data_IF_473537284036
#
_entry.id   IF_473537284036
#
_cell.length_a   1.000
_cell.length_b   1.000
_cell.length_c   1.000
_cell.angle_alpha   90.00
_cell.angle_beta   90.00
_cell.angle_gamma   90.00
#
_symmetry.space_group_name_H-M   'P 1'
#
loop_
_entity.id
_entity.type
_entity.pdbx_description
1 polymer ?
#
# COMPACT_ATOMS: atom_id res chain seq x y z
N UNK A 1 26.37 20.28 0.55
CA UNK A 1 25.41 19.61 1.47
C UNK A 1 24.11 20.48 2.18
N UNK A 2 22.84 20.25 2.00
CA UNK A 2 21.71 20.74 2.81
C UNK A 2 21.81 20.27 4.36
N UNK A 3 21.78 20.95 4.87
CA UNK A 3 21.35 19.94 6.49
C UNK A 3 19.89 20.50 6.69
N UNK A 4 19.44 19.42 7.24
CA UNK A 4 18.01 20.02 7.34
C UNK A 4 16.72 20.07 6.19
N UNK A 5 15.44 20.08 6.17
CA UNK A 5 14.91 20.53 5.07
C UNK A 5 14.70 19.79 3.92
N UNK A 6 14.68 17.91 4.78
CA UNK A 6 14.94 17.06 3.58
C UNK A 6 13.73 16.96 2.69
N UNK A 7 12.39 16.89 3.04
CA UNK A 7 11.39 17.17 2.45
C UNK A 7 11.41 18.08 1.11
N UNK A 8 11.83 19.65 1.48
CA UNK A 8 11.55 20.62 0.54
C UNK A 8 12.74 20.12 -0.64
N UNK A 9 14.20 19.53 -0.23
CA UNK A 9 15.23 19.47 -0.97
C UNK A 9 14.70 18.47 -2.08
N UNK A 10 13.72 17.01 -1.55
CA UNK A 10 13.23 16.37 -2.29
C UNK A 10 12.72 16.59 -3.05
N UNK A 11 11.18 17.40 -2.90
CA UNK A 11 10.59 17.88 -4.23
C UNK A 11 11.20 18.56 -4.99
N UNK A 12 11.95 19.81 -4.49
CA UNK A 12 12.76 20.33 -5.95
C UNK A 12 13.56 19.24 -6.76
N UNK A 13 14.27 18.63 -6.13
CA UNK A 13 14.88 17.42 -6.89
C UNK A 13 14.20 16.79 -7.63
N UNK A 14 12.92 16.84 -7.29
CA UNK A 14 11.82 15.83 -8.43
C UNK A 14 11.27 16.90 -9.23
N UNK A 15 11.38 18.18 -9.55
CA UNK A 15 10.44 19.13 -9.92
C UNK A 15 11.80 19.49 -11.32
N UNK A 16 13.25 18.76 -10.49
CA UNK A 16 14.51 19.36 -11.92
C UNK A 16 14.37 18.05 -12.09
N UNK A 17 13.62 17.12 -11.85
CA UNK A 17 14.02 15.57 -13.13
C UNK A 17 15.15 15.01 -12.78
N UNK A 18 15.40 15.37 -11.39
CA UNK A 18 16.90 14.71 -10.36
C UNK A 18 16.15 12.87 -10.07
N UNK A 19 17.11 12.29 -9.91
CA UNK A 19 16.46 10.86 -9.86
C UNK A 19 15.74 10.89 -8.08
N UNK A 20 16.18 11.38 -7.22
CA UNK A 20 15.80 12.07 -5.98
C UNK A 20 17.18 12.03 -5.47
N UNK A 21 17.43 12.12 -3.79
CA UNK A 21 18.12 12.44 -2.67
C UNK A 21 19.10 11.19 -2.08
N UNK A 22 20.09 11.67 -1.79
CA UNK A 22 20.51 10.61 -0.51
C UNK A 22 20.90 11.38 0.34
N UNK A 23 20.30 10.77 2.20
CA UNK A 23 20.44 11.82 3.04
C UNK A 23 22.04 10.95 3.85
N UNK A 24 22.51 11.74 4.60
CA UNK A 24 23.67 11.48 4.59
C UNK A 24 23.65 11.81 6.12
N UNK A 25 23.80 10.94 7.21
CA UNK A 25 24.36 11.27 8.35
C UNK A 25 25.77 11.63 8.40
N UNK A 26 25.50 13.19 8.68
CA UNK A 26 26.90 14.27 9.10
C UNK A 26 27.65 13.66 9.86
N UNK A 27 27.32 13.59 11.04
CA UNK A 27 29.01 12.58 11.97
C UNK A 27 29.05 11.57 11.98
N UNK A 28 28.33 10.78 10.80
CA UNK A 28 28.90 9.25 10.84
C UNK A 28 30.06 8.71 9.89
N UNK A 29 31.26 7.70 10.10
CA UNK A 29 32.63 8.10 9.45
C UNK A 29 31.77 6.90 8.45
N UNK A 30 32.43 6.82 6.95
CA UNK A 30 32.08 5.73 6.15
C UNK A 30 32.03 4.47 6.70
N UNK A 31 31.60 3.66 5.99
CA UNK A 31 31.40 2.34 6.36
C UNK A 31 30.76 1.75 5.33
N UNK A 32 32.02 0.45 4.61
CA UNK A 32 31.59 -0.20 3.47
C UNK A 32 30.29 -1.73 4.14
N UNK A 33 29.26 -1.85 2.94
CA UNK A 33 28.13 -2.31 3.33
C UNK A 33 26.95 -1.77 3.35
N UNK A 34 25.66 -2.56 3.71
CA UNK A 34 24.69 -1.87 3.95
C UNK A 34 24.48 -1.65 4.95
N UNK A 35 24.05 0.32 5.16
CA UNK A 35 24.14 0.80 5.98
C UNK A 35 22.71 1.62 6.65
N UNK A 36 22.53 1.91 7.51
CA UNK A 36 21.10 3.09 7.67
C UNK A 36 21.65 4.56 7.64
N UNK A 37 23.14 4.42 7.35
CA UNK A 37 23.61 5.56 7.24
C UNK A 37 23.60 6.84 6.09
N UNK A 38 23.14 6.11 5.26
CA UNK A 38 22.90 6.83 3.99
C UNK A 38 21.23 6.35 3.77
N UNK A 39 20.66 6.98 3.46
CA UNK A 39 19.27 7.04 2.87
C UNK A 39 19.19 7.31 1.73
N UNK A 40 18.84 6.78 0.29
CA UNK A 40 17.63 6.82 -1.03
C UNK A 40 16.80 7.34 -0.60
N UNK A 41 16.29 8.37 -1.10
CA UNK A 41 15.03 8.57 -1.69
C UNK A 41 14.96 9.14 -3.13
N UNK A 42 13.88 8.04 -3.67
CA UNK A 42 13.94 7.92 -5.09
C UNK A 42 12.72 8.78 -6.05
N UNK A 43 12.42 10.01 -6.60
CA UNK A 43 11.43 10.14 -7.24
C UNK A 43 10.47 9.53 -8.23
N UNK A 44 9.63 8.75 -7.62
CA UNK A 44 8.56 8.02 -8.28
C UNK A 44 7.49 8.73 -8.67
N UNK A 45 6.98 8.10 -9.83
CA UNK A 45 5.77 8.27 -11.19
C UNK A 45 4.90 7.58 -10.53
N UNK A 46 3.18 8.20 -10.59
CA UNK A 46 2.68 6.80 -10.36
C UNK A 46 1.67 7.47 -11.41
N UNK A 47 1.30 6.41 -12.46
CA UNK A 47 0.14 6.28 -13.67
C UNK A 47 -0.79 5.31 -13.41
N UNK A 48 -1.49 5.61 -14.34
CA UNK A 48 -2.77 4.14 -14.62
C UNK A 48 -2.47 3.91 -16.45
N UNK A 49 -2.82 2.70 -16.16
CA UNK A 49 -2.37 1.98 -17.65
C UNK A 49 -3.58 0.83 -17.51
N UNK A 50 -4.17 0.50 -19.34
CA UNK A 50 -4.89 -0.24 -19.22
C UNK A 50 -4.13 -2.19 -19.75
N UNK A 51 -4.10 -2.98 -19.28
CA UNK A 51 -3.61 -4.34 -19.47
C UNK A 51 -4.09 -4.86 -20.30
N UNK A 52 -3.38 -4.74 -21.62
CA UNK A 52 -3.66 -5.50 -22.74
C UNK A 52 -2.86 -6.73 -22.66
N UNK A 53 -2.42 -7.76 -21.67
CA UNK A 53 -1.97 -8.92 -21.80
C UNK A 53 -0.91 -9.12 -20.85
N UNK A 54 -0.22 -10.78 -20.43
CA UNK A 54 0.18 -11.45 -19.67
C UNK A 54 0.97 -12.34 -19.85
N UNK A 55 2.61 -12.08 -19.52
CA UNK A 55 3.59 -13.51 -20.39
C UNK A 55 3.22 -14.57 -18.90
N UNK A 56 3.75 -15.68 -18.98
CA UNK A 56 3.83 -16.52 -18.29
C UNK A 56 4.70 -16.87 -17.01
N UNK A 57 4.64 -17.24 -16.39
CA UNK A 57 5.58 -17.30 -15.06
C UNK A 57 6.93 -17.78 -15.39
N UNK A 58 7.62 -18.06 -14.80
CA UNK A 58 9.03 -18.08 -15.16
C UNK A 58 9.28 -18.54 -13.08
N UNK A 59 10.16 -19.67 -13.10
CA UNK A 59 11.14 -20.15 -12.45
C UNK A 59 10.06 -20.22 -11.08
N UNK A 60 10.22 -19.91 -9.82
CA UNK A 60 9.48 -20.55 -8.60
C UNK A 60 7.83 -19.72 -8.62
N UNK A 61 7.46 -19.07 -10.01
CA UNK A 61 6.60 -17.95 -9.87
C UNK A 61 5.15 -18.74 -9.62
N UNK A 62 3.98 -18.18 -9.35
CA UNK A 62 2.67 -19.13 -9.72
C UNK A 62 2.19 -17.99 -10.62
N UNK A 63 1.05 -18.05 -11.25
CA UNK A 63 -0.28 -17.03 -12.17
C UNK A 63 0.77 -16.93 -13.19
N UNK A 64 1.13 -15.39 -13.37
CA UNK A 64 1.79 -14.70 -14.86
C UNK A 64 3.55 -14.31 -13.95
N UNK A 65 3.98 -14.00 -15.05
CA UNK A 65 5.29 -13.83 -15.28
C UNK A 65 5.40 -12.17 -14.71
N UNK A 66 4.90 -11.07 -16.01
CA UNK A 66 4.15 -10.12 -16.16
C UNK A 66 3.15 -9.69 -17.37
N UNK A 67 2.70 -8.37 -16.49
CA UNK A 67 1.32 -7.63 -17.16
C UNK A 67 2.10 -6.64 -18.35
N UNK A 68 1.13 -6.91 -19.37
CA UNK A 68 1.89 -6.00 -20.61
C UNK A 68 0.81 -5.04 -20.70
N UNK A 69 1.26 -3.97 -20.39
CA UNK A 69 0.76 -2.11 -20.40
C UNK A 69 0.36 -2.00 -21.50
N UNK A 70 -0.53 -0.36 -21.68
CA UNK A 70 -0.75 0.25 -22.73
C UNK A 70 -1.79 1.56 -22.72
N UNK A 71 -1.62 2.60 -23.51
CA UNK A 71 -2.48 3.34 -23.04
C UNK A 71 -3.22 3.83 -24.61
N UNK A 72 -4.33 4.49 -24.47
CA UNK A 72 -5.07 4.63 -25.87
C UNK A 72 -4.87 5.54 -26.51
N UNK A 73 -4.52 5.80 -27.51
CA UNK A 73 -4.24 7.06 -27.94
C UNK A 73 -4.94 6.93 -29.65
N UNK A 74 -5.88 7.73 -29.98
CA UNK A 74 -6.90 7.75 -31.42
C UNK A 74 -7.48 6.19 -31.81
N UNK A 75 -8.23 5.71 -30.38
CA UNK A 75 -8.94 4.59 -30.31
C UNK A 75 -7.63 3.26 -30.39
N UNK A 76 -6.13 3.84 -30.08
CA UNK A 76 -5.36 1.81 -30.98
C UNK A 76 -4.76 2.43 -29.22
N UNK A 77 -4.79 0.57 -28.35
CA UNK A 77 -3.93 0.59 -27.36
C UNK A 77 -2.45 0.72 -27.65
N UNK A 78 -1.88 2.02 -27.60
CA UNK A 78 -0.20 1.83 -27.53
C UNK A 78 0.41 1.20 -26.44
N UNK A 79 1.29 0.50 -26.77
CA UNK A 79 2.19 -0.78 -25.73
C UNK A 79 3.04 0.48 -24.70
N UNK A 80 3.48 0.24 -23.57
CA UNK A 80 4.04 1.17 -22.88
C UNK A 80 5.07 0.41 -22.32
N UNK A 81 4.68 -0.80 -22.21
CA UNK A 81 5.97 -1.58 -21.25
C UNK A 81 5.35 -2.65 -20.36
N UNK A 82 5.83 -3.45 -19.82
CA UNK A 82 5.58 -4.70 -19.27
C UNK A 82 5.96 -4.39 -17.22
N UNK A 83 4.87 -4.87 -16.55
CA UNK A 83 5.29 -4.55 -14.94
C UNK A 83 5.32 -6.20 -14.35
N UNK A 84 6.46 -6.51 -13.80
CA UNK A 84 6.76 -7.45 -13.05
C UNK A 84 6.47 -8.20 -11.82
N UNK A 85 6.73 -6.45 -11.02
CA UNK A 85 7.01 -6.17 -9.62
C UNK A 85 5.56 -5.46 -9.19
N UNK A 86 5.72 -6.09 -7.80
CA UNK A 86 4.89 -5.00 -7.00
C UNK A 86 3.55 -6.02 -6.52
N UNK A 87 3.62 -7.16 -7.11
CA UNK A 87 2.60 -8.25 -6.57
C UNK A 87 3.01 -9.26 -5.50
N UNK A 88 2.08 -9.15 -4.56
CA UNK A 88 1.88 -10.92 -3.51
C UNK A 88 1.61 -11.28 -4.34
N UNK A 89 1.71 -12.90 -3.89
CA UNK A 89 0.93 -14.18 -4.19
C UNK A 89 0.24 -14.38 -4.31
N UNK A 90 -0.64 -13.94 -3.69
CA UNK A 90 -2.36 -14.25 -3.83
C UNK A 90 -2.54 -12.70 -4.78
N UNK A 91 -2.14 -11.78 -4.73
CA UNK A 91 -2.25 -10.78 -6.20
C UNK A 91 -2.57 -11.64 -7.37
N UNK A 92 -1.02 -12.28 -7.52
CA UNK A 92 -0.81 -13.00 -8.95
C UNK A 92 -1.64 -14.23 -9.10
N UNK A 93 -2.15 -14.91 -8.19
CA UNK A 93 -3.56 -15.95 -8.10
C UNK A 93 -4.63 -15.61 -8.33
N UNK A 94 -4.95 -14.19 -8.08
CA UNK A 94 -6.06 -13.58 -8.04
C UNK A 94 -6.48 -13.04 -9.37
N UNK A 95 -5.51 -12.36 -9.60
CA UNK A 95 -5.54 -11.42 -10.93
C UNK A 95 -5.26 -12.02 -12.28
N UNK A 96 -4.71 -13.60 -12.11
CA UNK A 96 -4.38 -14.55 -13.09
C UNK A 96 -5.57 -15.09 -13.31
N UNK A 97 -6.70 -15.50 -12.39
CA UNK A 97 -7.82 -16.10 -12.82
C UNK A 97 -9.09 -15.27 -13.14
N UNK A 98 -8.35 -13.95 -13.29
CA UNK A 98 -9.19 -12.72 -13.75
C UNK A 98 -9.02 -12.52 -15.05
N UNK A 99 -7.91 -12.40 -15.41
CA UNK A 99 -7.09 -12.21 -16.95
C UNK A 99 -7.71 -13.81 -17.62
N UNK A 100 -7.40 -14.63 -17.12
CA UNK A 100 -8.21 -16.18 -18.04
C UNK A 100 -9.59 -15.64 -18.34
N UNK A 101 -10.56 -15.11 -17.72
CA UNK A 101 -11.70 -14.45 -18.11
C UNK A 101 -11.85 -13.83 -19.26
N UNK A 102 -10.63 -12.43 -19.28
CA UNK A 102 -10.28 -11.69 -20.51
C UNK A 102 -9.47 -12.47 -21.32
N UNK A 103 -9.12 -13.29 -21.64
CA UNK A 103 -8.35 -13.95 -22.89
C UNK A 103 -9.17 -13.55 -23.91
N UNK A 104 -8.24 -13.11 -24.99
CA UNK A 104 -8.51 -12.51 -26.33
C UNK A 104 -7.83 -13.67 -27.57
N UNK A 105 -7.69 -13.93 -28.74
CA UNK A 105 -6.93 -14.61 -29.40
C UNK A 105 -5.81 -13.41 -29.93
N UNK A 106 -6.30 -12.31 -30.54
CA UNK A 106 -5.82 -10.94 -31.15
C UNK A 106 -4.33 -10.44 -29.63
N UNK A 107 -3.57 -10.01 -30.16
CA UNK A 107 -2.92 -8.67 -28.84
C UNK A 107 -4.32 -7.27 -29.32
N UNK A 108 -4.54 -6.72 -28.37
CA UNK A 108 -5.15 -5.31 -28.30
C UNK A 108 -4.50 -4.61 -28.76
N UNK A 109 -2.80 -4.41 -28.31
CA UNK A 109 -1.97 -3.66 -29.07
C UNK A 109 -1.68 -3.31 -30.61
N UNK A 110 -1.83 -1.98 -30.82
CA UNK A 110 -1.17 -1.22 -31.99
C UNK A 110 0.02 -1.87 -32.07
N UNK A 111 0.79 -1.99 -33.32
CA UNK A 111 1.73 -2.99 -33.53
C UNK A 111 3.09 -2.16 -33.32
N UNK A 112 3.46 -2.82 -32.59
CA UNK A 112 4.86 -2.12 -32.10
C UNK A 112 6.39 -2.91 -32.24
N UNK A 113 7.14 -2.10 -32.63
CA UNK A 113 8.64 -3.39 -32.79
C UNK A 113 9.10 -3.40 -30.47
N UNK A 114 8.60 -3.01 -29.73
CA UNK A 114 8.76 -3.37 -28.64
C UNK A 114 7.76 -4.10 -27.93
N UNK A 115 6.62 -4.22 -28.63
CA UNK A 115 5.69 -5.86 -27.97
C UNK A 115 6.08 -7.21 -27.99
N UNK A 116 6.46 -7.93 -26.67
CA UNK A 116 6.89 -9.14 -27.09
C UNK A 116 6.42 -10.17 -27.47
N UNK A 117 7.89 -10.71 -28.67
CA UNK A 117 7.81 -10.97 -29.75
C UNK A 117 7.57 -12.91 -28.96
N UNK A 118 7.63 -13.04 -27.95
CA UNK A 118 7.07 -14.72 -27.26
C UNK A 118 5.94 -15.44 -28.01
N UNK A 119 5.42 -16.21 -28.51
CA UNK A 119 4.13 -16.81 -28.65
C UNK A 119 3.68 -17.30 -27.21
N UNK A 120 4.09 -16.82 -25.96
CA UNK A 120 3.81 -17.74 -25.29
C UNK A 120 2.95 -16.15 -24.42
N UNK A 121 2.67 -15.20 -25.18
CA UNK A 121 2.37 -14.00 -24.45
C UNK A 121 1.00 -14.33 -24.45
N UNK A 122 -0.20 -14.29 -23.36
CA UNK A 122 -1.72 -14.38 -23.34
C UNK A 122 -2.25 -13.07 -23.38
N UNK A 123 -3.19 -12.59 -24.37
CA UNK A 123 -3.34 -11.33 -24.67
C UNK A 123 -4.72 -11.37 -24.19
N UNK A 124 -5.52 -10.01 -23.51
CA UNK A 124 -6.62 -9.89 -23.06
C UNK A 124 -7.37 -8.56 -23.54
N UNK A 125 -8.89 -8.67 -23.06
CA UNK A 125 -9.76 -7.50 -23.48
C UNK A 125 -9.02 -6.59 -22.75
N UNK A 126 -9.11 -5.29 -23.53
CA UNK A 126 -8.38 -4.62 -22.79
C UNK A 126 -9.27 -3.59 -21.97
N UNK A 127 -9.91 -4.29 -20.80
CA UNK A 127 -10.71 -3.60 -19.81
C UNK A 127 -9.96 -2.93 -18.14
N UNK A 128 -9.33 -3.60 -17.87
CA UNK A 128 -8.85 -3.40 -16.47
C UNK A 128 -7.47 -2.35 -16.85
N UNK A 129 -8.04 -1.54 -15.87
CA UNK A 129 -6.76 -0.68 -15.46
C UNK A 129 -5.74 -0.83 -13.98
N UNK A 130 -4.93 -0.96 -14.70
CA UNK A 130 -3.79 -1.06 -13.60
C UNK A 130 -3.12 0.12 -12.88
N UNK A 131 -2.67 0.39 -11.62
CA UNK A 131 -1.93 1.69 -11.26
C UNK A 131 -0.64 0.93 -10.89
N UNK A 132 0.41 1.96 -11.77
CA UNK A 132 1.84 1.30 -11.51
C UNK A 132 2.47 2.51 -11.25
N UNK A 133 3.49 2.18 -10.11
CA UNK A 133 4.78 3.03 -9.90
C UNK A 133 6.21 2.78 -10.87
N UNK A 134 6.51 4.00 -11.47
CA UNK A 134 7.59 3.95 -12.66
C UNK A 134 8.65 5.05 -12.42
N UNK A 135 9.69 5.09 -12.27
CA UNK A 135 11.23 6.14 -12.40
C UNK A 135 11.19 7.15 -13.64
N UNK A 136 10.99 6.82 -14.45
CA UNK A 136 10.81 7.02 -15.98
C UNK A 136 9.69 6.47 -17.07
N UNK A 137 9.74 7.30 -18.42
CA UNK A 137 9.80 6.75 -19.47
C UNK A 137 11.07 7.24 -20.45
N UNK A 138 11.16 6.04 -21.12
CA UNK A 138 12.09 6.02 -22.16
C UNK A 138 11.38 6.87 -23.14
N UNK A 139 12.78 7.34 -24.71
CA UNK A 139 12.37 7.87 -25.20
C UNK A 139 11.67 7.27 -26.20
N UNK A 140 11.34 6.07 -26.51
CA UNK A 140 10.20 5.27 -26.92
C UNK A 140 9.00 5.03 -26.58
N UNK A 141 8.66 6.05 -25.10
CA UNK A 141 7.57 5.62 -24.44
C UNK A 141 7.06 4.77 -23.39
N UNK A 142 8.18 3.56 -22.88
CA UNK A 142 8.01 2.41 -22.16
C UNK A 142 8.98 3.12 -20.79
N UNK A 143 7.60 2.28 -19.73
CA UNK A 143 8.21 2.56 -18.65
C UNK A 143 9.53 2.06 -17.94
N UNK A 144 10.09 2.61 -17.37
CA UNK A 144 11.47 2.48 -16.73
C UNK A 144 11.15 2.23 -15.18
N UNK A 145 11.87 0.66 -14.50
CA UNK A 145 11.30 0.58 -13.59
C UNK A 145 10.03 0.29 -12.95
N UNK A 146 9.01 -0.19 -13.93
CA UNK A 146 7.88 -0.04 -13.41
C UNK A 146 7.18 -1.24 -12.24
N UNK A 147 6.62 -0.96 -11.20
CA UNK A 147 6.07 -1.34 -9.92
C UNK A 147 4.45 -1.37 -9.62
N UNK A 148 3.22 -2.78 -9.70
CA UNK A 148 2.70 -2.68 -9.60
C UNK A 148 2.00 -1.75 -8.49
N UNK A 149 0.75 -1.39 -8.49
CA UNK A 149 0.60 -1.10 -7.03
C UNK A 149 -0.99 -1.34 -6.72
N UNK A 150 -1.82 -1.62 -7.59
CA UNK A 150 -3.29 -1.85 -7.76
C UNK A 150 -3.98 -1.97 -8.61
N UNK A 151 -5.35 -2.51 -9.04
CA UNK A 151 -6.36 -2.62 -9.82
C UNK A 151 -6.89 -1.32 -9.68
N UNK A 152 -7.74 -0.80 -10.75
CA UNK A 152 -8.69 1.30 -10.75
C UNK A 152 -9.80 0.42 -12.10
N UNK A 153 -10.86 -0.88 -11.56
CA UNK A 153 -11.98 -0.41 -12.06
C UNK A 153 -13.19 0.41 -12.08
N UNK A 154 -13.15 1.51 -11.09
CA UNK A 154 -13.43 3.04 -10.96
C UNK A 154 -13.22 3.58 -12.45
N UNK A 155 -12.72 3.40 -13.57
CA UNK A 155 -12.20 3.82 -14.52
C UNK A 155 -12.53 2.92 -15.64
N UNK A 156 -12.85 3.85 -17.09
CA UNK A 156 -12.70 4.02 -17.79
C UNK A 156 -11.58 3.90 -18.69
N UNK A 157 -11.29 2.35 -19.34
CA UNK A 157 -10.01 2.37 -20.01
C UNK A 157 -9.39 3.26 -21.14
N UNK A 158 -10.55 3.54 -21.92
CA UNK A 158 -10.53 4.48 -23.10
C UNK A 158 -10.28 6.10 -22.48
N UNK A 159 -11.20 6.53 -21.30
CA UNK A 159 -11.08 7.71 -20.86
C UNK A 159 -9.31 8.16 -20.33
N UNK A 160 -8.67 6.85 -20.16
CA UNK A 160 -7.05 7.53 -19.47
C UNK A 160 -6.49 8.41 -20.17
N UNK A 161 -5.89 9.29 -19.53
CA UNK A 161 -4.82 10.06 -20.04
C UNK A 161 -3.68 9.68 -21.28
N UNK A 162 -3.81 9.67 -22.35
CA UNK A 162 -2.69 9.06 -23.13
C UNK A 162 -0.95 9.49 -22.66
N UNK A 163 -0.93 10.31 -22.15
CA UNK A 163 0.32 10.98 -21.91
C UNK A 163 0.48 10.52 -19.99
N UNK A 164 0.06 10.32 -18.97
CA UNK A 164 0.16 10.15 -17.93
C UNK A 164 1.45 11.54 -17.83
N UNK A 165 1.21 12.30 -18.07
CA UNK A 165 1.99 13.41 -18.28
C UNK A 165 1.49 14.51 -17.92
N UNK A 166 0.67 14.66 -17.69
CA UNK A 166 -0.06 15.53 -16.20
C UNK A 166 1.03 14.52 -15.18
N UNK A 167 1.57 14.95 -14.67
CA UNK A 167 2.15 14.86 -13.20
C UNK A 167 1.09 15.37 -12.31
N UNK A 168 -0.23 14.34 -12.60
CA UNK A 168 -0.74 14.18 -11.31
C UNK A 168 0.78 14.41 -10.06
N UNK A 169 0.48 15.67 -9.97
CA UNK A 169 1.49 16.31 -8.25
C UNK A 169 1.71 15.05 -7.45
N UNK A 170 3.25 14.64 -7.54
CA UNK A 170 3.08 13.63 -7.01
C UNK A 170 2.31 13.11 -5.99
N UNK A 171 1.47 12.16 -5.61
CA UNK A 171 0.29 11.91 -5.14
C UNK A 171 0.65 11.91 -3.72
N UNK A 172 0.94 13.41 -2.77
CA UNK A 172 1.28 13.65 -1.79
C UNK A 172 0.31 12.25 -0.95
N UNK A 173 0.88 11.48 -0.53
CA UNK A 173 -0.19 10.35 0.65
C UNK A 173 -1.27 11.63 1.49
N UNK A 174 -2.24 11.47 0.51
CA UNK A 174 -3.27 12.75 0.42
C UNK A 174 -2.62 14.20 1.49
N UNK A 175 -2.43 14.81 0.94
CA UNK A 175 -1.97 16.52 1.53
C UNK A 175 -3.13 16.49 2.09
N UNK A 176 -3.62 16.48 3.81
CA UNK A 176 -4.67 16.76 4.09
C UNK A 176 -5.67 17.89 4.17
N UNK A 177 -5.78 18.53 3.04
CA UNK A 177 -5.99 19.77 2.69
C UNK A 177 -6.62 20.29 1.36
N UNK A 178 -7.19 19.24 1.03
CA UNK A 178 -8.39 19.47 -0.40
C UNK A 178 -9.14 18.46 -0.70
N UNK A 179 -9.62 17.26 0.41
CA UNK A 179 -10.97 17.07 0.27
C UNK A 179 -11.81 17.52 1.24
N UNK A 180 -12.48 18.11 1.30
CA UNK A 180 -13.40 18.53 2.75
C UNK A 180 -14.78 17.20 2.98
N UNK A 181 -13.76 16.10 2.76
CA UNK A 181 -14.71 14.98 4.10
C UNK A 181 -14.17 15.91 5.23
N UNK A 182 -15.25 16.32 5.26
CA UNK A 182 -15.35 16.78 6.62
C UNK A 182 -14.74 15.84 7.95
N UNK A 183 -13.51 16.40 8.30
CA UNK A 183 -12.84 15.18 9.32
C UNK A 183 -13.30 15.19 10.18
N UNK A 184 -14.26 14.05 10.46
CA UNK A 184 -15.20 13.78 11.95
C UNK A 184 -14.08 13.20 13.29
N UNK A 185 -14.14 13.64 13.76
CA UNK A 185 -13.34 13.37 14.92
C UNK A 185 -14.40 12.49 15.72
N UNK A 186 -14.12 11.17 16.09
CA UNK A 186 -14.57 10.17 17.08
C UNK A 186 -13.30 9.79 18.39
N UNK A 187 -14.08 10.32 19.43
CA UNK A 187 -13.19 9.78 20.76
C UNK A 187 -11.63 10.91 20.82
N UNK A 188 -11.94 12.31 20.19
CA UNK A 188 -10.78 12.70 20.07
C UNK A 188 -9.62 12.49 18.83
N UNK A 189 -10.15 11.77 18.24
CA UNK A 189 -9.42 11.44 16.96
C UNK A 189 -9.93 11.67 15.56
N UNK A 190 -9.67 12.35 15.12
CA UNK A 190 -9.52 12.62 13.69
C UNK A 190 -9.39 11.81 12.49
N UNK A 191 -10.88 11.11 11.86
CA UNK A 191 -10.72 10.04 11.22
C UNK A 191 -10.48 10.75 9.92
N UNK A 192 -9.92 10.10 8.72
CA UNK A 192 -9.17 10.39 7.16
C UNK A 192 -10.22 9.59 6.28
N UNK A 193 -10.93 10.02 5.38
CA UNK A 193 -11.64 8.84 4.62
C UNK A 193 -12.70 8.23 5.51
N UNK A 194 -13.54 8.61 6.26
CA UNK A 194 -14.38 8.23 7.22
C UNK A 194 -15.64 7.34 6.46
N UNK A 195 -15.35 7.31 5.11
CA UNK A 195 -16.41 6.89 4.13
C UNK A 195 -15.85 5.45 3.23
N UNK A 196 -14.76 5.10 3.66
CA UNK A 196 -13.84 3.94 2.93
C UNK A 196 -14.76 2.96 4.26
N UNK A 197 -15.14 2.29 3.04
CA UNK A 197 -15.56 0.62 3.21
C UNK A 197 -14.88 -0.27 4.04
N UNK A 198 -14.76 -0.87 4.78
CA UNK A 198 -14.23 -2.05 5.36
C UNK A 198 -14.40 -3.47 5.18
N UNK A 199 -15.93 -3.58 5.70
CA UNK A 199 -16.37 -4.86 5.39
C UNK A 199 -17.70 -4.68 3.81
N UNK A 200 -16.95 -4.88 2.94
CA UNK A 200 -18.20 -4.83 1.98
C UNK A 200 -19.13 -5.31 2.05
N UNK A 201 -19.43 -6.72 2.38
CA UNK A 201 -20.94 -7.26 2.12
C UNK A 201 -21.73 -6.80 3.33
N UNK A 202 -21.31 -5.93 4.45
CA UNK A 202 -21.93 -5.45 5.32
C UNK A 202 -22.31 -4.07 5.11
N UNK A 203 -21.53 -3.35 4.11
CA UNK A 203 -21.57 -1.54 3.48
C UNK A 203 -20.81 -0.80 4.95
N UNK A 204 -19.79 -1.60 5.92
CA UNK A 204 -19.56 -1.14 7.12
C UNK A 204 -18.45 -0.27 6.69
N UNK A 205 -18.22 1.23 7.10
CA UNK A 205 -17.56 2.14 7.03
C UNK A 205 -16.32 2.25 8.09
N UNK A 206 -15.33 2.72 7.27
CA UNK A 206 -14.28 3.60 8.73
C UNK A 206 -15.20 4.33 10.07
N UNK A 207 -15.69 5.07 9.62
CA UNK A 207 -16.56 5.92 10.72
C UNK A 207 -17.52 4.71 11.31
N UNK A 208 -18.22 4.23 10.70
CA UNK A 208 -19.38 3.28 11.57
C UNK A 208 -18.44 2.46 12.37
N UNK A 209 -17.72 1.79 11.89
CA UNK A 209 -16.45 1.35 12.74
C UNK A 209 -15.61 1.73 14.29
N UNK A 210 -15.59 2.89 13.66
CA UNK A 210 -15.13 3.76 15.38
C UNK A 210 -16.02 3.79 15.88
N UNK A 211 -17.29 4.27 14.88
CA UNK A 211 -18.73 4.57 16.03
C UNK A 211 -18.91 3.35 16.64
N UNK A 212 -18.63 2.21 16.24
CA UNK A 212 -19.29 1.13 17.09
C UNK A 212 -18.29 0.75 18.09
N UNK A 213 -16.88 0.81 17.83
CA UNK A 213 -15.99 0.96 19.38
C UNK A 213 -16.44 2.10 20.41
N UNK A 214 -16.84 2.95 19.76
CA UNK A 214 -16.90 4.33 20.92
C UNK A 214 -18.50 3.83 21.64
N UNK A 215 -19.51 3.10 21.08
CA UNK A 215 -20.51 3.01 21.67
C UNK A 215 -20.46 1.16 22.38
N UNK A 216 -19.39 0.23 21.83
CA UNK A 216 -19.17 -0.70 23.21
C UNK A 216 -17.92 -0.33 23.84
N UNK A 217 -17.50 0.97 24.18
CA UNK A 217 -15.97 0.87 24.87
C UNK A 217 -16.38 0.66 26.32
N UNK A 218 -17.52 1.00 26.66
CA UNK A 218 -17.41 0.37 28.27
C UNK A 218 -17.21 -1.17 28.36
N UNK A 219 -17.99 -2.06 27.52
CA UNK A 219 -17.55 -3.35 27.37
C UNK A 219 -16.28 -3.77 26.71
N UNK A 220 -16.22 -3.54 25.63
CA UNK A 220 -14.29 -3.85 25.10
C UNK A 220 -13.51 -3.48 26.08
N UNK A 221 -12.80 -2.54 26.68
CA UNK A 221 -11.90 -1.58 27.34
C UNK A 221 -11.18 -2.45 28.40
N UNK A 222 -12.71 -3.21 29.07
CA UNK A 222 -12.14 -3.96 29.98
C UNK A 222 -11.09 -5.08 29.82
N UNK A 223 -11.96 -5.41 28.97
CA UNK A 223 -10.71 -7.01 27.93
C UNK A 223 -9.63 -6.63 27.23
N UNK A 224 -9.84 -5.27 26.49
CA UNK A 224 -8.26 -5.05 25.61
C UNK A 224 -7.34 -3.85 26.68
N UNK A 225 -7.96 -3.61 27.34
CA UNK A 225 -7.14 -2.09 27.58
C UNK A 225 -5.64 -2.71 28.43
N UNK A 226 -4.50 -1.82 28.58
CA UNK A 226 -3.01 -2.55 28.98
C UNK A 226 -3.20 -3.80 28.86
N UNK A 227 -3.41 -4.79 27.61
CA UNK A 227 -2.96 -6.05 27.43
C UNK A 227 -1.98 -6.23 25.83
N UNK A 228 -1.08 -6.24 25.83
CA UNK A 228 -0.39 -7.14 24.57
C UNK A 228 -1.18 -7.14 23.47
N UNK A 229 -1.07 -5.93 22.33
CA UNK A 229 -1.92 -6.84 20.93
C UNK A 229 -0.96 -7.15 19.82
N UNK A 230 -2.20 -8.34 19.08
CA UNK A 230 -1.52 -8.76 18.03
C UNK A 230 -2.86 -7.81 17.15
N UNK A 231 -2.76 -7.36 16.02
CA UNK A 231 -3.34 -6.33 15.18
C UNK A 231 -3.67 -7.25 14.21
N UNK A 232 -4.59 -7.34 13.39
CA UNK A 232 -5.21 -7.66 12.42
C UNK A 232 -5.72 -6.16 11.33
N UNK A 233 -4.54 -6.39 10.48
CA UNK A 233 -4.56 -4.59 9.39
C UNK A 233 -5.29 -5.16 8.04
N UNK A 234 -6.05 -4.15 7.83
CA UNK A 234 -6.54 -4.35 6.55
C UNK A 234 -6.64 -3.19 6.07
N UNK A 235 -5.55 -2.63 5.58
CA UNK A 235 -5.62 -1.07 4.84
C UNK A 235 -6.95 -0.54 3.75
N UNK A 236 -7.00 -1.79 2.99
CA UNK A 236 -7.67 -1.60 1.77
C UNK A 236 -9.31 -2.17 1.76
N UNK A 237 -9.72 -2.81 3.58
CA UNK A 237 -10.62 -3.54 3.72
C UNK A 237 -10.64 -5.33 3.99
N UNK A 238 -11.37 -5.85 4.35
CA UNK A 238 -11.27 -7.13 5.13
C UNK A 238 -10.47 -8.27 4.01
N UNK A 239 -10.73 -7.53 2.42
CA UNK A 239 -10.10 -8.45 1.79
C UNK A 239 -8.50 -8.91 1.75
N UNK A 240 -8.00 -7.54 2.53
CA UNK A 240 -6.38 -8.07 2.13
C UNK A 240 -6.00 -7.31 3.59
N UNK A 241 -5.95 -8.46 4.56
CA UNK A 241 -5.39 -8.87 6.27
C UNK A 241 -4.33 -9.39 5.97
N UNK A 242 -3.53 -8.58 7.31
CA UNK A 242 -2.17 -9.37 7.46
C UNK A 242 -2.34 -8.89 9.08
N UNK A 243 -1.71 -9.64 9.55
CA UNK A 243 -1.17 -9.61 11.07
C UNK A 243 0.28 -8.95 11.51
N UNK A 244 0.09 -8.03 12.50
CA UNK A 244 0.71 -7.08 12.92
C UNK A 244 0.90 -7.37 14.35
N UNK A 245 2.15 -7.91 14.86
CA UNK A 245 2.67 -7.72 16.03
C UNK A 245 3.63 -6.77 16.55
N UNK A 246 3.91 -5.76 15.76
CA UNK A 246 5.24 -4.53 15.99
C UNK A 246 4.44 -3.56 14.63
N UNK A 247 4.48 -2.43 15.72
CA UNK A 247 4.05 -1.33 14.71
C UNK A 247 5.58 -0.60 14.28
N UNK A 248 5.16 -0.29 13.22
CA UNK A 248 6.57 0.59 12.64
C UNK A 248 6.65 1.91 13.30
N UNK A 249 7.87 2.44 13.04
CA UNK A 249 8.32 3.97 13.79
C UNK A 249 7.37 4.88 13.89
N UNK A 250 6.61 5.06 12.56
CA UNK A 250 5.82 6.25 12.03
C UNK A 250 4.82 6.24 12.96
N UNK A 251 4.08 4.94 13.04
CA UNK A 251 2.61 4.61 13.95
C UNK A 251 2.97 5.08 15.73
N UNK A 252 4.15 4.94 15.94
CA UNK A 252 4.83 5.15 17.25
C UNK A 252 4.27 6.28 18.60
N UNK A 253 3.58 7.30 17.67
CA UNK A 253 3.61 8.60 18.19
C UNK A 253 2.06 8.99 19.00
N UNK A 254 0.93 7.51 18.45
CA UNK A 254 -0.55 7.85 18.96
C UNK A 254 -0.64 6.59 19.76
N UNK A 255 -0.63 5.24 19.97
CA UNK A 255 -0.70 4.38 20.78
C UNK A 255 0.54 4.24 21.66
N UNK A 256 0.00 3.59 22.59
CA UNK A 256 1.04 2.83 24.05
C UNK A 256 1.98 1.86 23.34
N UNK A 257 2.75 1.58 23.88
CA UNK A 257 4.35 0.22 23.44
C UNK A 257 4.54 0.05 24.69
N UNK A 258 5.02 -1.57 24.59
CA UNK A 258 5.86 -2.36 25.42
C UNK A 258 6.58 -2.97 25.27
N UNK A 259 8.19 -2.98 25.91
CA UNK A 259 9.34 -3.73 24.96
C UNK A 259 8.81 -4.72 25.65
N UNK A 260 9.08 -6.17 25.50
CA UNK A 260 8.64 -7.42 25.70
C UNK A 260 9.80 -8.04 25.12
N UNK A 261 10.39 -9.03 25.87
CA UNK A 261 11.74 -9.76 25.88
C UNK A 261 11.00 -11.57 24.92
N UNK A 262 11.74 -11.35 23.53
CA UNK A 262 11.80 -12.80 23.02
C UNK A 262 12.79 -13.69 23.24
N UNK A 263 13.03 -14.67 23.79
CA UNK A 263 14.50 -15.38 23.67
C UNK A 263 15.35 -14.51 23.88
N UNK A 264 15.88 -14.24 22.76
CA UNK A 264 17.85 -13.10 23.12
C UNK A 264 17.15 -11.55 22.17
N UNK A 265 15.89 -11.16 21.95
CA UNK A 265 15.45 -10.04 21.22
C UNK A 265 14.37 -9.55 22.35
N UNK A 266 14.90 -8.22 22.18
CA UNK A 266 14.00 -7.28 22.63
C UNK A 266 12.51 -6.41 21.45
N UNK A 267 11.63 -6.58 21.37
CA UNK A 267 10.36 -6.32 20.47
C UNK A 267 9.53 -5.57 21.28
N UNK A 268 8.89 -4.36 20.43
CA UNK A 268 8.28 -3.68 21.18
C UNK A 268 6.72 -4.58 20.32
N UNK A 269 6.19 -4.33 21.62
CA UNK A 269 4.40 -4.48 20.99
C UNK A 269 4.11 -3.28 21.80
N UNK A 270 2.03 -3.07 21.03
CA UNK A 270 0.77 -2.20 21.13
C UNK A 270 -0.09 -2.53 22.01
N UNK A 271 -0.22 -1.69 22.95
CA UNK A 271 -1.66 -1.65 24.10
C UNK A 271 -2.29 -0.33 23.96
N UNK A 272 -3.42 -0.52 24.18
CA UNK A 272 -4.49 0.34 24.53
C UNK A 272 -4.67 0.50 25.33
N UNK A 273 -5.22 2.37 25.91
CA UNK A 273 -5.22 2.21 27.07
C UNK A 273 -7.07 3.06 27.39
N UNK A 274 -7.28 3.71 26.40
CA UNK A 274 -8.68 4.43 26.06
C UNK A 274 -9.10 4.28 24.50
N UNK A 275 -10.24 4.49 24.63
CA UNK A 275 -11.36 4.71 23.40
C UNK A 275 -10.40 5.18 22.23
N UNK A 276 -9.87 6.47 22.60
CA UNK A 276 -8.95 6.92 21.48
C UNK A 276 -7.65 6.57 21.02
N UNK A 277 -7.16 5.42 21.89
CA UNK A 277 -6.29 4.78 21.13
C UNK A 277 -6.83 3.56 20.41
N UNK A 278 -7.62 2.90 20.47
CA UNK A 278 -8.75 2.25 19.66
C UNK A 278 -8.96 3.17 18.23
N UNK A 279 -9.67 4.27 18.56
CA UNK A 279 -9.99 4.41 17.49
C UNK A 279 -8.61 5.26 16.54
N UNK A 280 -7.53 5.31 17.05
CA UNK A 280 -6.11 5.68 16.59
C UNK A 280 -5.64 4.38 15.62
N UNK A 281 -5.64 3.40 16.38
CA UNK A 281 -5.94 1.56 15.37
C UNK A 281 -6.47 1.80 14.15
N UNK A 282 -8.06 1.82 14.50
CA UNK A 282 -8.91 1.95 13.03
C UNK A 282 -8.97 2.80 12.20
N UNK A 283 -8.07 4.19 12.69
CA UNK A 283 -7.92 5.22 11.78
C UNK A 283 -6.31 4.41 10.92
N UNK A 284 -5.99 3.54 11.82
CA UNK A 284 -4.41 2.75 10.88
C UNK A 284 -5.05 1.56 10.11
N UNK A 285 -6.53 1.33 9.88
CA UNK A 285 -6.95 -0.03 9.42
C UNK A 285 -6.60 -0.99 9.95
N UNK A 286 -6.98 -1.26 11.20
CA UNK A 286 -7.07 -2.51 12.18
C UNK A 286 -8.08 -2.93 12.04
N UNK A 287 -8.76 -3.88 12.10
CA UNK A 287 -10.05 -4.43 12.07
C UNK A 287 -10.20 -5.09 13.21
N UNK A 288 -9.29 -6.23 13.91
CA UNK A 288 -9.66 -6.82 14.63
C UNK A 288 -8.16 -6.81 15.67
N UNK A 289 -8.71 -6.84 17.15
CA UNK A 289 -7.57 -7.02 18.06
C UNK A 289 -7.69 -8.00 18.94
N UNK A 290 -6.44 -8.48 19.03
CA UNK A 290 -6.16 -9.51 19.68
C UNK A 290 -5.25 -9.58 21.09
N UNK A 291 -6.14 -9.48 21.99
CA UNK A 291 -4.89 -9.30 23.27
C UNK A 291 -4.53 -10.34 23.68
N UNK A 292 -3.46 -10.34 24.47
CA UNK A 292 -2.88 -11.22 25.14
C UNK A 292 -3.55 -11.14 26.65
N UNK A 293 -3.33 -12.54 27.20
CA UNK A 293 -4.03 -13.31 28.62
C UNK A 293 -3.47 -12.23 29.67
N UNK A 294 -2.22 -11.55 29.25
CA UNK A 294 -1.57 -10.94 30.53
C UNK A 294 -1.99 -9.79 30.49
N UNK A 295 -1.47 -8.67 31.74
CA UNK A 295 -1.74 -7.32 31.63
C UNK A 295 0.08 -7.02 31.37
N UNK A 296 0.36 -5.59 30.76
CA UNK A 296 1.56 -4.84 30.41
C UNK A 296 2.38 -4.76 31.32
N UNK A 297 2.04 -5.06 32.58
CA UNK A 297 2.74 -4.70 33.87
C UNK A 297 3.39 -6.21 34.14
N UNK A 298 2.85 -7.34 33.82
CA UNK A 298 3.41 -8.53 33.89
C UNK A 298 2.98 -9.73 33.42
N UNK A 299 3.72 -9.38 31.74
CA UNK A 299 3.67 -10.06 30.60
C UNK A 299 3.83 -12.06 30.85
N UNK A 300 4.48 -12.46 32.10
CA UNK A 300 4.91 -13.60 32.05
C UNK A 300 3.14 -14.42 33.04
N UNK A 301 2.50 -13.54 34.10
CA UNK A 301 1.74 -14.43 34.73
C UNK A 301 0.25 -13.99 33.66
N UNK A 302 -0.13 -14.63 33.17
CA UNK A 302 -1.89 -14.84 32.20
C UNK A 302 -2.56 -14.51 33.23
N UNK A 303 -3.59 -13.80 33.60
CA UNK A 303 -5.01 -13.43 34.03
C UNK A 303 -6.43 -13.51 33.65
N UNK A 304 -6.31 -14.10 32.17
CA UNK A 304 -7.48 -13.82 31.87
C UNK A 304 -6.86 -15.49 30.80
N UNK A 305 -7.62 -16.24 30.34
CA UNK A 305 -7.88 -17.77 29.98
C UNK A 305 -9.28 -17.47 28.94
N UNK A 306 -9.11 -18.36 27.46
CA UNK A 306 -10.23 -17.92 26.81
C UNK A 306 -10.78 -19.40 26.47
N UNK A 307 -11.66 -20.13 26.56
CA UNK A 307 -12.27 -21.28 26.13
C UNK A 307 -13.07 -21.57 24.82
N UNK A 308 -12.79 -21.83 23.86
CA UNK A 308 -13.52 -21.45 22.54
C UNK A 308 -14.13 -22.96 22.14
#
# INVERSE_FOLDING_TARGET
HIRGQGPDFFEQACTLGLEGIISKRANAPYRSGRSRLWLKAKCTRHAKFVVGGYTPPSGARSGFGALLLGTFREGRLEYVGRVGTGFSRRQLEALHARLQKEEEAQSPFAPSSSLPRSRAVHWVRPRLVAQVEYTERTRDGLLRQPSFLGLREDLDPEQLDPFGDRLEEPVRPPSRSAQEASAVTVADISLTHPERILYPEQGVTKLTLAGYYEGIQEWVLPYLARRPLVLLRCPEGREACFYQKHLGKNQARTVARIAIREGHATRDYVYVRSLSDIVALVQHGVLEFHPWGCLVDDVEHPDQMIFD
#
